data_IF_438761412255
#
_entry.id   IF_438761412255
#
_cell.length_a   1.000
_cell.length_b   1.000
_cell.length_c   1.000
_cell.angle_alpha   90.00
_cell.angle_beta   90.00
_cell.angle_gamma   90.00
#
_symmetry.space_group_name_H-M   'P 1'
#
loop_
_entity.id
_entity.type
_entity.pdbx_description
1 polymer ?
#
# COMPACT_ATOMS: atom_id res chain seq x y z
N UNK A 1 -13.44 -3.17 6.48
CA UNK A 1 -12.01 -3.43 5.21
C UNK A 1 -11.90 -2.50 4.57
N UNK A 2 -10.33 -2.13 4.96
CA UNK A 2 -10.00 -1.05 3.64
C UNK A 2 -9.02 -1.40 2.91
N UNK A 3 -8.42 -1.16 2.10
CA UNK A 3 -7.19 -1.55 1.08
C UNK A 3 -5.94 -0.93 0.33
N UNK A 4 -4.95 -1.07 0.31
CA UNK A 4 -4.05 -0.32 -0.46
C UNK A 4 -2.70 -1.35 -1.32
N UNK A 5 -2.55 -0.32 -2.26
CA UNK A 5 -1.65 -1.61 -3.32
C UNK A 5 -0.32 -1.05 -2.78
N UNK A 6 0.41 -2.45 -2.62
CA UNK A 6 2.18 -1.51 -2.39
C UNK A 6 2.73 -2.22 -3.81
N UNK A 7 3.56 -0.87 -4.39
CA UNK A 7 4.53 -1.28 -5.07
C UNK A 7 5.84 -0.88 -4.82
N UNK A 8 6.57 -1.59 -5.74
CA UNK A 8 8.28 -1.27 -5.55
C UNK A 8 8.41 -0.80 -6.97
N UNK A 9 8.91 0.33 -7.22
CA UNK A 9 9.14 1.08 -7.84
C UNK A 9 7.59 0.85 -9.10
N UNK A 10 7.67 0.76 -10.27
CA UNK A 10 6.22 0.15 -10.70
C UNK A 10 5.67 -1.40 -10.59
N UNK A 11 6.36 -1.99 -10.16
CA UNK A 11 6.06 -3.46 -10.09
C UNK A 11 4.81 -3.63 -8.59
N UNK A 12 4.07 -3.92 -8.86
CA UNK A 12 2.91 -4.27 -7.95
C UNK A 12 3.49 -5.61 -6.50
N UNK A 13 4.04 -5.03 -5.74
CA UNK A 13 4.37 -6.40 -4.55
C UNK A 13 3.67 -6.70 -3.82
N UNK A 14 2.63 -5.89 -3.67
CA UNK A 14 1.15 -6.34 -2.49
C UNK A 14 0.27 -5.81 -1.93
N UNK A 15 -0.32 -6.54 -1.15
CA UNK A 15 -1.66 -5.98 -0.70
C UNK A 15 -1.54 -5.56 0.66
N UNK A 16 -1.54 -4.48 1.11
CA UNK A 16 -1.88 -4.01 2.57
C UNK A 16 -3.13 -3.86 2.51
N UNK A 17 -3.87 -4.53 3.52
CA UNK A 17 -5.48 -5.08 4.24
C UNK A 17 -5.51 -4.35 6.08
N UNK A 18 -6.72 -3.89 6.33
CA UNK A 18 -6.83 -3.02 7.16
C UNK A 18 -8.44 -3.94 7.23
N UNK A 19 -8.93 -4.90 8.49
CA UNK A 19 -9.61 -5.85 8.71
C UNK A 19 -10.85 -4.76 9.61
N UNK A 20 -10.67 -3.99 10.30
CA UNK A 20 -11.21 -3.24 11.02
C UNK A 20 -10.11 -1.59 11.07
N UNK A 21 -11.14 -0.42 11.08
CA UNK A 21 -10.67 0.40 11.31
C UNK A 21 -9.66 0.49 12.77
N UNK A 22 -8.14 0.76 12.42
CA UNK A 22 -7.23 1.11 13.46
C UNK A 22 -6.99 -0.72 14.08
N UNK A 23 -7.73 -1.27 13.74
CA UNK A 23 -7.06 -2.87 13.86
C UNK A 23 -7.00 -3.82 13.24
N UNK A 24 -5.90 -4.98 13.11
CA UNK A 24 -6.22 -6.33 12.27
C UNK A 24 -5.99 -5.65 11.14
N UNK A 25 -4.21 -5.40 11.14
CA UNK A 25 -3.70 -5.21 9.88
C UNK A 25 -2.97 -6.76 9.14
N UNK A 26 -3.20 -6.84 7.76
CA UNK A 26 -2.47 -7.31 7.25
C UNK A 26 -1.77 -7.14 5.94
N UNK A 27 -0.42 -7.60 5.38
CA UNK A 27 0.23 -8.00 4.41
C UNK A 27 0.59 -8.94 3.34
N UNK A 28 0.05 -9.57 2.63
CA UNK A 28 0.32 -10.45 1.21
C UNK A 28 1.06 -10.05 0.25
N UNK A 29 2.17 -10.40 -0.21
CA UNK A 29 2.86 -10.18 -1.28
C UNK A 29 2.27 -11.19 -2.82
N UNK A 30 2.01 -10.25 -3.59
CA UNK A 30 1.61 -10.79 -4.96
C UNK A 30 2.70 -11.98 -5.24
N UNK A 31 2.02 -13.18 -5.95
CA UNK A 31 2.56 -14.31 -6.41
C UNK A 31 3.80 -13.88 -7.51
N UNK A 32 3.33 -12.79 -8.34
CA UNK A 32 4.33 -12.29 -9.22
C UNK A 32 5.41 -11.65 -8.93
N UNK A 33 5.54 -11.02 -7.98
CA UNK A 33 6.32 -10.29 -7.03
C UNK A 33 7.53 -11.47 -6.35
N UNK A 34 6.87 -12.37 -5.90
CA UNK A 34 7.43 -13.37 -4.85
C UNK A 34 8.74 -14.21 -5.65
N UNK A 35 8.06 -14.18 -7.10
CA UNK A 35 8.77 -14.91 -8.17
C UNK A 35 9.88 -13.88 -9.14
N UNK A 36 10.12 -12.71 -8.67
CA UNK A 36 10.45 -11.53 -9.46
C UNK A 36 12.04 -11.53 -8.43
N UNK A 37 12.72 -11.35 -9.37
CA UNK A 37 14.60 -10.66 -8.48
C UNK A 37 14.37 -9.82 -7.75
N UNK A 38 12.98 -8.91 -7.39
CA UNK A 38 13.30 -7.71 -6.67
C UNK A 38 13.08 -8.39 -5.29
N UNK A 39 13.86 -7.14 -4.47
CA UNK A 39 14.14 -7.41 -3.55
C UNK A 39 12.58 -7.83 -2.23
N UNK A 40 12.52 -8.00 -0.97
CA UNK A 40 11.54 -7.54 -0.05
C UNK A 40 11.06 -6.42 0.16
N UNK A 41 10.12 -5.89 0.27
CA UNK A 41 9.27 -4.18 0.21
C UNK A 41 10.57 -3.42 1.71
N UNK A 42 11.08 -4.39 2.65
CA UNK A 42 11.30 -4.39 3.96
C UNK A 42 12.33 -5.37 4.63
N UNK A 43 12.92 -4.96 5.28
CA UNK A 43 13.65 -5.69 5.98
C UNK A 43 12.52 -7.05 6.93
N UNK A 44 11.61 -5.85 7.62
CA UNK A 44 10.65 -6.30 8.44
C UNK A 44 9.70 -7.38 7.79
N UNK A 45 9.38 -6.66 6.35
CA UNK A 45 8.33 -7.62 5.62
C UNK A 45 9.00 -8.80 4.48
N UNK A 46 10.47 -9.28 5.05
CA UNK A 46 10.60 -10.38 3.87
C UNK A 46 9.95 -11.53 3.28
N UNK A 47 10.22 -11.50 1.76
CA UNK A 47 9.37 -12.42 0.93
C UNK A 47 8.90 -13.97 1.03
N UNK A 48 7.49 -13.89 1.30
CA UNK A 48 7.04 -15.75 1.86
C UNK A 48 5.67 -15.13 1.06
N UNK A 49 5.07 -16.70 0.58
CA UNK A 49 3.86 -16.75 0.45
C UNK A 49 2.63 -16.62 1.33
N UNK A 50 2.99 -16.78 2.79
CA UNK A 50 1.92 -16.24 3.56
C UNK A 50 2.00 -14.73 4.03
N UNK A 51 0.44 -14.40 4.33
CA UNK A 51 0.34 -13.20 4.77
C UNK A 51 1.04 -12.80 6.24
N UNK A 52 1.46 -11.39 6.49
CA UNK A 52 1.84 -10.97 7.59
C UNK A 52 0.72 -10.73 8.11
N UNK A 53 0.46 -10.40 9.15
CA UNK A 53 -0.61 -10.21 10.15
C UNK A 53 -0.11 -9.58 11.47
N UNK A 54 -1.00 -8.16 11.70
CA UNK A 54 -0.64 -7.83 12.92
C UNK A 54 -1.49 -6.57 13.68
N UNK A 55 -1.63 -6.55 14.79
CA UNK A 55 -2.49 -5.88 15.46
C UNK A 55 -2.71 -4.34 14.94
N UNK A 56 -1.49 -3.60 14.86
CA UNK A 56 -1.25 -2.57 15.00
C UNK A 56 -0.55 -2.38 13.28
N UNK A 57 -0.24 -1.60 12.78
CA UNK A 57 0.07 -1.42 11.59
C UNK A 57 1.74 -1.42 11.26
N UNK A 58 2.07 -2.20 10.54
CA UNK A 58 3.36 -2.48 9.93
C UNK A 58 4.44 -1.27 10.70
N UNK A 59 5.69 -1.11 11.31
CA UNK A 59 6.62 -0.19 10.91
C UNK A 59 6.93 0.52 10.14
N UNK A 60 7.10 -0.77 8.94
CA UNK A 60 7.29 0.29 7.61
C UNK A 60 6.48 1.04 7.48
N UNK A 61 5.02 0.93 7.30
CA UNK A 61 3.74 1.32 6.39
C UNK A 61 3.82 3.01 7.48
N UNK A 62 3.85 2.56 8.42
CA UNK A 62 3.80 3.77 10.09
C UNK A 62 4.73 4.81 9.45
N UNK A 63 5.82 4.35 9.03
CA UNK A 63 7.03 5.38 8.33
C UNK A 63 7.08 5.93 7.07
N UNK A 64 5.88 5.55 6.39
CA UNK A 64 5.58 6.56 5.54
C UNK A 64 4.61 7.74 5.74
N UNK A 65 3.77 7.55 6.98
CA UNK A 65 2.81 8.89 7.24
C UNK A 65 3.57 9.87 7.83
N UNK A 66 3.41 11.55 7.29
CA UNK A 66 3.65 12.35 8.29
C UNK A 66 3.59 12.34 9.44
N UNK A 67 4.97 13.39 10.23
CA UNK A 67 4.60 13.28 11.43
C UNK A 67 4.67 14.99 12.01
N UNK A 68 4.65 15.03 13.17
CA UNK A 68 4.36 16.53 13.71
C UNK A 68 3.58 17.35 12.99
N UNK A 69 4.21 18.57 12.78
CA UNK A 69 3.38 19.38 12.53
C UNK A 69 2.47 19.19 10.91
N UNK A 70 2.83 18.37 9.80
CA UNK A 70 2.47 18.17 8.60
C UNK A 70 1.61 17.03 8.72
N UNK A 71 1.23 16.46 9.96
CA UNK A 71 0.27 15.55 10.33
C UNK A 71 -0.76 16.12 10.47
N UNK A 72 -0.56 17.11 11.28
CA UNK A 72 -1.67 18.32 11.36
C UNK A 72 -2.33 18.80 10.73
N UNK A 73 -1.70 19.32 9.42
CA UNK A 73 -2.13 20.12 8.83
C UNK A 73 -3.01 19.29 7.62
N UNK A 74 -2.49 18.03 7.58
CA UNK A 74 -2.96 16.58 6.52
C UNK A 74 -4.26 16.37 7.28
N UNK A 75 -4.07 16.44 8.44
CA UNK A 75 -5.54 15.95 8.82
C UNK A 75 -6.60 16.83 9.30
N UNK A 76 -6.31 17.97 9.58
CA UNK A 76 -7.20 19.33 9.67
C UNK A 76 -7.72 19.55 8.09
N UNK A 77 -7.07 19.15 6.92
CA UNK A 77 -7.56 19.67 5.85
C UNK A 77 -8.00 18.57 4.95
N UNK A 78 -7.98 17.31 5.59
CA UNK A 78 -8.37 16.17 4.75
C UNK A 78 -9.84 15.53 5.83
N UNK A 79 -9.88 16.04 6.99
CA UNK A 79 -10.95 15.79 8.06
C UNK A 79 -10.65 14.15 8.71
N UNK A 80 -9.27 13.96 8.44
CA UNK A 80 -9.03 12.60 8.63
C UNK A 80 -8.49 12.19 10.50
N UNK A 81 -8.92 11.93 11.34
CA UNK A 81 -8.80 11.76 12.62
C UNK A 81 -7.68 11.46 12.71
N UNK A 82 -6.43 11.86 13.47
CA UNK A 82 -5.25 11.69 13.70
C UNK A 82 -5.08 9.85 14.07
N UNK A 83 -5.81 9.77 14.85
CA UNK A 83 -5.43 8.40 15.23
C UNK A 83 -5.82 6.94 13.79
N UNK A 84 -6.52 7.94 12.68
CA UNK A 84 -6.51 6.43 11.57
C UNK A 84 -5.57 7.12 11.00
N UNK A 85 -4.65 6.26 11.46
CA UNK A 85 -3.31 5.61 10.49
C UNK A 85 -3.23 5.51 9.02
N UNK A 86 -4.66 4.42 8.75
CA UNK A 86 -4.50 3.65 7.79
C UNK A 86 -5.14 5.28 6.65
N UNK A 87 -6.03 5.80 7.15
CA UNK A 87 -7.00 6.34 6.18
C UNK A 87 -5.92 7.73 6.37
N UNK A 88 -4.49 8.40 6.96
CA UNK A 88 -3.75 9.20 6.79
C UNK A 88 -2.45 8.44 5.48
N UNK A 89 -2.69 6.67 5.49
CA UNK A 89 -1.92 6.35 4.54
C UNK A 89 -2.37 6.57 3.35
N UNK A 90 -4.14 6.62 3.21
CA UNK A 90 -4.35 6.28 2.10
C UNK A 90 -4.60 7.82 1.55
N UNK A 91 -4.33 8.79 2.24
CA UNK A 91 -4.10 10.36 2.19
C UNK A 91 -2.91 10.46 1.41
N UNK A 92 -1.83 9.93 1.66
CA UNK A 92 -0.77 9.60 1.03
C UNK A 92 -0.55 9.11 0.04
N UNK A 93 -1.28 8.42 -0.41
CA UNK A 93 -1.41 7.16 -1.53
C UNK A 93 -1.51 8.12 -2.74
N UNK A 94 -1.15 7.37 -3.98
CA UNK A 94 -0.91 8.25 -4.93
C UNK A 94 -0.08 9.22 -4.97
N UNK A 95 0.66 10.18 -3.90
CA UNK A 95 2.10 11.01 -4.19
C UNK A 95 2.88 9.95 -3.92
N UNK A 96 4.04 10.29 -4.75
CA UNK A 96 5.71 10.74 -4.58
C UNK A 96 6.28 10.49 -3.46
N UNK A 97 6.49 9.04 -3.06
CA UNK A 97 6.98 8.85 -1.91
C UNK A 97 8.31 9.06 -2.13
N UNK A 98 9.51 9.49 -1.40
CA UNK A 98 10.95 9.36 -1.27
C UNK A 98 11.53 7.71 -1.50
N UNK A 99 11.43 7.22 -2.50
CA UNK A 99 12.13 6.01 -2.29
C UNK A 99 11.85 5.20 -3.30
N UNK A 100 12.07 3.36 -3.04
CA UNK A 100 11.49 2.55 -4.15
C UNK A 100 10.57 1.94 -3.37
N UNK A 101 9.72 2.42 -2.54
CA UNK A 101 8.38 1.94 -2.06
C UNK A 101 7.13 2.67 -2.24
N UNK A 102 5.81 2.45 -2.82
CA UNK A 102 5.06 3.59 -2.94
C UNK A 102 3.68 2.77 -2.87
N UNK A 103 2.38 3.90 -2.46
CA UNK A 103 1.05 2.80 -1.97
C UNK A 103 0.28 3.80 -2.68
N UNK A 104 -0.58 2.61 -3.34
CA UNK A 104 -1.84 3.24 -4.58
C UNK A 104 -2.93 2.63 -3.80
N UNK A 105 -3.74 3.29 -4.08
CA UNK A 105 -5.42 3.26 -3.98
C UNK A 105 -5.72 1.86 -4.76
N UNK A 106 -6.82 1.05 -4.69
CA UNK A 106 -7.46 -0.08 -5.29
C UNK A 106 -8.26 0.53 -5.68
N UNK A 107 -8.11 1.22 -7.21
CA UNK A 107 -9.18 1.79 -8.07
C UNK A 107 -9.80 0.54 -8.48
N UNK A 108 -11.35 0.29 -8.80
CA UNK A 108 -11.91 -0.66 -9.59
C UNK A 108 -11.91 0.03 -10.70
N UNK A 109 -10.93 -0.20 -11.60
CA UNK A 109 -11.08 0.41 -12.66
C UNK A 109 -11.41 -0.60 -14.11
N UNK A 110 -12.99 -0.90 -13.73
CA UNK A 110 -13.28 -2.17 -15.19
C UNK A 110 -12.76 -1.69 -15.84
N UNK A 111 -12.12 -0.27 -16.48
CA UNK A 111 -11.42 0.19 -18.07
C UNK A 111 -10.28 -0.47 -18.47
N UNK A 112 -9.18 -0.78 -17.05
CA UNK A 112 -8.15 -0.93 -17.32
C UNK A 112 -7.67 -2.88 -18.08
N UNK A 113 -8.97 -3.50 -18.33
CA UNK A 113 -8.67 -4.98 -19.09
C UNK A 113 -8.95 -4.61 -20.19
N UNK A 114 -9.21 -3.87 -21.03
CA UNK A 114 -9.19 -3.24 -22.59
C UNK A 114 -8.24 -2.29 -23.03
N UNK A 115 -6.95 -2.16 -22.41
CA UNK A 115 -5.90 -1.72 -22.93
C UNK A 115 -4.73 -2.99 -23.43
N UNK A 116 -4.84 -3.86 -22.42
CA UNK A 116 -3.79 -5.11 -22.82
C UNK A 116 -4.17 -6.32 -23.62
N UNK A 117 -5.34 -5.99 -24.14
CA UNK A 117 -5.81 -6.93 -25.17
C UNK A 117 -5.34 -6.35 -27.08
N UNK A 118 -4.70 -5.52 -27.37
CA UNK A 118 -4.63 -5.28 -28.41
C UNK A 118 -2.71 -5.63 -29.20
N UNK A 119 -2.44 -6.78 -28.34
CA UNK A 119 -1.11 -7.58 -29.05
C UNK A 119 -1.51 -8.92 -28.88
N UNK A 120 -2.47 -9.71 -30.21
CA UNK A 120 -2.54 -10.78 -30.53
C UNK A 120 -3.95 -10.84 -31.62
N UNK A 121 -3.77 -10.00 -32.67
CA UNK A 121 -4.29 -10.67 -33.69
C UNK A 121 -3.61 -10.49 -34.82
N UNK A 122 -2.83 -11.52 -35.01
CA UNK A 122 -2.53 -11.78 -36.28
C UNK A 122 -1.67 -12.81 -36.30
#
# INVERSE_FOLDING_TARGET
MKQLEVYFNEIKAGILTEKHPGIGYSFQYCKDYLDSPMPPISATLPKRTDAFYSEHLFPFFSNMIPEGANRRVICRSLKIDEQDFFGLLEAMADRDFIGAVNVRRITNDWNKELSFFSCGRI
#
